data_IF_148130555435
#
_entry.id   IF_148130555435
#
_cell.length_a   1.000
_cell.length_b   1.000
_cell.length_c   1.000
_cell.angle_alpha   90.00
_cell.angle_beta   90.00
_cell.angle_gamma   90.00
#
_symmetry.space_group_name_H-M   'P 1'
#
loop_
_entity.id
_entity.type
_entity.pdbx_description
1 polymer ?
#
# COMPACT_ATOMS: atom_id res chain seq x y z
N UNK A 1 -27.32 -17.35 -21.04
CA UNK A 1 -26.45 -16.39 -21.06
C UNK A 1 -26.45 -15.43 -19.51
N UNK A 2 -25.61 -15.65 -18.84
CA UNK A 2 -25.11 -15.42 -17.44
C UNK A 2 -24.96 -13.53 -17.71
N UNK A 3 -25.93 -12.99 -17.22
CA UNK A 3 -25.64 -11.27 -16.63
C UNK A 3 -25.03 -11.13 -15.80
N UNK A 4 -23.85 -11.03 -16.11
CA UNK A 4 -23.11 -10.71 -15.05
C UNK A 4 -23.39 -8.81 -14.50
N UNK A 5 -23.86 -9.01 -13.45
CA UNK A 5 -24.73 -7.60 -13.26
C UNK A 5 -23.60 -6.36 -13.07
N UNK A 6 -23.35 -5.49 -13.94
CA UNK A 6 -22.33 -4.40 -14.22
C UNK A 6 -21.30 -3.83 -12.86
N UNK A 7 -22.53 -3.83 -11.58
CA UNK A 7 -22.46 -3.21 -10.35
C UNK A 7 -22.26 -4.08 -9.25
N UNK A 8 -22.12 -5.46 -9.46
CA UNK A 8 -21.77 -6.48 -8.68
C UNK A 8 -20.65 -6.19 -7.64
N UNK A 9 -19.60 -5.32 -8.02
CA UNK A 9 -18.47 -4.79 -7.15
C UNK A 9 -18.81 -3.10 -6.51
N UNK A 10 -19.90 -2.77 -6.49
CA UNK A 10 -19.76 -1.54 -5.79
C UNK A 10 -19.78 -1.39 -4.55
N UNK A 11 -18.81 -0.92 -3.91
CA UNK A 11 -18.28 -0.69 -3.03
C UNK A 11 -16.91 -1.38 -2.34
N UNK A 12 -16.44 -2.14 -3.22
CA UNK A 12 -14.85 -2.83 -3.53
C UNK A 12 -13.81 -1.71 -4.31
N UNK A 13 -12.97 -1.86 -4.25
CA UNK A 13 -11.77 -1.80 -5.15
C UNK A 13 -11.79 -2.21 -6.44
N UNK A 14 -11.60 -1.20 -7.59
CA UNK A 14 -11.94 -1.70 -8.92
C UNK A 14 -10.29 -1.75 -9.24
N UNK A 15 -10.00 -2.97 -10.07
CA UNK A 15 -8.93 -2.78 -10.00
C UNK A 15 -8.46 -3.74 -11.82
N UNK A 16 -7.32 -3.32 -12.42
CA UNK A 16 -7.51 -4.28 -13.54
C UNK A 16 -7.89 -3.54 -15.06
N UNK A 17 -8.76 -4.07 -15.74
CA UNK A 17 -9.30 -3.89 -17.04
C UNK A 17 -10.82 -2.62 -16.76
N UNK A 18 -10.79 -2.89 -15.38
CA UNK A 18 -12.52 -1.98 -15.10
C UNK A 18 -12.13 -0.84 -14.56
N UNK A 19 -10.77 -0.92 -14.22
CA UNK A 19 -10.16 0.74 -14.05
C UNK A 19 -10.38 1.71 -15.18
N UNK A 20 -11.07 2.76 -14.97
CA UNK A 20 -11.09 3.22 -16.20
C UNK A 20 -10.26 4.85 -15.59
N UNK A 21 -9.78 5.42 -16.57
CA UNK A 21 -9.23 6.84 -16.61
C UNK A 21 -8.41 7.46 -15.63
N UNK A 22 -8.67 8.64 -15.17
CA UNK A 22 -8.13 9.12 -14.14
C UNK A 22 -5.98 9.43 -14.48
N UNK A 23 -5.59 9.02 -15.98
CA UNK A 23 -4.09 9.03 -15.60
C UNK A 23 -3.38 10.41 -15.84
N UNK A 24 -4.23 11.37 -15.76
CA UNK A 24 -3.64 12.63 -15.04
C UNK A 24 -3.12 12.49 -13.29
N UNK A 25 -3.91 11.67 -12.89
CA UNK A 25 -4.20 11.85 -11.32
C UNK A 25 -2.82 10.70 -10.86
N UNK A 26 -3.01 9.26 -11.91
CA UNK A 26 -1.97 8.76 -11.71
C UNK A 26 -0.43 9.21 -12.14
N UNK A 27 -0.31 10.01 -13.23
CA UNK A 27 1.32 10.61 -13.27
C UNK A 27 1.15 11.76 -12.05
N UNK A 28 0.29 12.06 -11.59
CA UNK A 28 0.62 12.84 -9.89
C UNK A 28 1.21 12.16 -8.80
N UNK A 29 0.61 11.06 -8.81
CA UNK A 29 0.96 10.19 -7.68
C UNK A 29 2.31 9.40 -8.34
N UNK A 30 2.57 9.00 -9.04
CA UNK A 30 3.83 8.62 -9.58
C UNK A 30 4.94 10.04 -9.29
N UNK A 31 4.62 11.11 -9.88
CA UNK A 31 5.59 12.13 -9.97
C UNK A 31 6.11 12.53 -8.60
N UNK A 32 5.12 12.28 -7.71
CA UNK A 32 5.43 12.43 -6.21
C UNK A 32 5.94 11.42 -5.35
N UNK A 33 5.61 10.52 -5.64
CA UNK A 33 6.12 8.84 -4.94
C UNK A 33 7.00 7.91 -5.02
N UNK A 34 7.08 7.47 -6.71
CA UNK A 34 8.07 6.87 -6.99
C UNK A 34 8.72 7.66 -7.97
N UNK A 35 8.36 8.40 -8.72
CA UNK A 35 9.87 9.20 -9.44
C UNK A 35 10.65 10.13 -8.79
N UNK A 36 10.96 10.88 -7.52
CA UNK A 36 11.81 11.28 -6.51
C UNK A 36 12.41 10.18 -6.12
N UNK A 37 13.98 10.83 -6.15
CA UNK A 37 14.97 10.43 -5.40
C UNK A 37 14.44 10.31 -3.64
N UNK A 38 13.83 11.35 -3.33
CA UNK A 38 13.25 11.81 -2.19
C UNK A 38 11.67 11.97 -1.75
N UNK A 39 11.43 10.34 -1.48
CA UNK A 39 9.74 11.00 -2.09
C UNK A 39 8.84 11.79 -0.77
N UNK A 40 7.72 12.14 -0.97
CA UNK A 40 7.09 13.15 0.28
C UNK A 40 6.15 12.28 -0.02
N UNK A 41 5.36 13.18 1.61
CA UNK A 41 3.88 12.56 1.65
C UNK A 41 2.81 12.89 0.61
N UNK A 42 1.74 12.14 -0.01
CA UNK A 42 0.66 12.45 -0.61
C UNK A 42 -0.33 12.19 -0.40
N UNK A 43 -1.57 13.37 0.33
CA UNK A 43 -2.48 12.99 0.76
C UNK A 43 -3.90 12.88 -0.11
N UNK A 44 -4.98 11.93 -0.35
CA UNK A 44 -5.87 11.53 -1.54
C UNK A 44 -7.08 11.89 -0.79
N UNK A 45 -7.45 13.33 -0.83
CA UNK A 45 -8.85 13.52 -0.39
C UNK A 45 -10.10 14.04 -1.58
N UNK A 46 -11.01 12.95 -1.07
CA UNK A 46 -12.44 13.55 -1.37
C UNK A 46 -13.62 12.87 -1.04
N UNK A 47 -14.96 12.74 -2.28
CA UNK A 47 -15.81 12.17 -1.32
C UNK A 47 -15.98 10.73 -1.12
N UNK A 48 -16.60 9.98 -0.25
CA UNK A 48 -16.80 8.50 0.07
C UNK A 48 -17.23 7.79 -1.47
N UNK A 49 -16.78 6.94 -1.81
CA UNK A 49 -16.98 6.14 -2.92
C UNK A 49 -16.58 6.55 -4.37
N UNK A 50 -15.69 7.75 -4.16
CA UNK A 50 -15.24 8.40 -6.01
C UNK A 50 -13.87 7.27 -6.59
N UNK A 51 -13.54 6.37 -5.67
CA UNK A 51 -12.84 5.63 -6.48
C UNK A 51 -11.36 5.40 -5.88
N UNK A 52 -11.00 6.48 -4.87
CA UNK A 52 -9.91 6.67 -4.09
C UNK A 52 -8.99 5.46 -4.09
N UNK A 53 -9.28 4.13 -3.32
CA UNK A 53 -8.55 3.63 -2.40
C UNK A 53 -8.43 2.64 -4.67
N UNK A 54 -9.26 2.35 -5.24
CA UNK A 54 -8.73 2.13 -6.81
C UNK A 54 -7.77 2.41 -7.15
N UNK A 55 -8.07 4.00 -7.07
CA UNK A 55 -6.83 4.62 -7.87
C UNK A 55 -5.40 4.69 -7.42
N UNK A 56 -5.26 4.13 -6.00
CA UNK A 56 -4.07 4.07 -5.67
C UNK A 56 -3.50 2.43 -5.70
N UNK A 57 -4.62 1.65 -5.56
CA UNK A 57 -4.56 0.10 -6.09
C UNK A 57 -3.67 0.03 -7.25
N UNK A 58 -4.38 0.75 -8.35
CA UNK A 58 -3.86 0.85 -9.59
C UNK A 58 -2.57 1.58 -9.89
N UNK A 59 -1.95 2.42 -8.80
CA UNK A 59 -0.86 2.54 -8.80
C UNK A 59 -0.26 2.47 -8.23
N UNK A 60 0.19 1.53 -7.47
CA UNK A 60 0.74 1.01 -6.31
C UNK A 60 1.00 -0.01 -6.17
N UNK A 61 0.17 -0.65 -5.73
CA UNK A 61 -0.69 -2.26 -5.97
C UNK A 61 -0.24 -3.24 -6.90
N UNK A 62 -0.80 -2.96 -7.74
CA UNK A 62 -0.84 -3.04 -8.92
C UNK A 62 0.51 -3.51 -9.86
N UNK A 63 1.29 -2.14 -9.50
CA UNK A 63 2.76 -2.38 -9.74
C UNK A 63 3.74 -2.59 -8.73
N UNK A 64 3.44 -3.60 -7.90
CA UNK A 64 4.32 -4.45 -6.98
C UNK A 64 5.86 -5.03 -7.63
N UNK A 65 5.09 -5.63 -8.40
CA UNK A 65 6.47 -6.04 -8.89
C UNK A 65 7.64 -5.09 -9.53
N UNK A 66 7.17 -4.54 -10.10
CA UNK A 66 7.81 -3.03 -11.05
C UNK A 66 8.76 -2.43 -9.71
N UNK A 67 7.61 -2.02 -9.12
CA UNK A 67 8.11 -1.35 -7.91
C UNK A 67 9.40 -2.04 -6.87
N UNK A 68 9.20 -3.54 -6.72
CA UNK A 68 10.01 -3.68 -6.19
C UNK A 68 11.60 -4.42 -6.93
N UNK A 69 11.48 -3.95 -8.38
CA UNK A 69 12.77 -4.35 -8.82
C UNK A 69 13.64 -2.96 -9.07
N UNK A 70 12.92 -1.89 -8.76
CA UNK A 70 13.46 -0.54 -8.29
C UNK A 70 13.70 -0.82 -7.19
N UNK A 71 13.40 -1.24 -6.13
CA UNK A 71 14.05 -1.31 -4.67
C UNK A 71 13.05 -0.19 -3.59
N UNK A 72 11.88 -0.43 -4.44
CA UNK A 72 10.52 0.28 -3.63
C UNK A 72 9.47 -1.09 -3.11
N UNK A 73 9.54 -1.01 -1.80
CA UNK A 73 8.10 -2.15 -1.14
C UNK A 73 6.99 -1.41 -1.31
N UNK A 74 5.98 -1.59 -1.74
CA UNK A 74 4.94 -1.30 -1.36
C UNK A 74 4.04 -1.88 -0.81
N UNK A 75 3.36 -1.37 0.65
CA UNK A 75 2.96 -1.98 1.81
C UNK A 75 1.28 -1.20 2.07
N UNK A 76 0.59 -1.74 1.58
CA UNK A 76 -1.23 -1.78 1.75
C UNK A 76 -1.75 -1.77 2.98
N UNK A 77 -2.14 -1.18 4.14
CA UNK A 77 -2.51 -0.65 5.05
C UNK A 77 -3.78 0.08 5.58
N UNK A 78 -5.02 -0.54 6.17
CA UNK A 78 -6.09 -0.12 6.70
C UNK A 78 -5.95 0.87 7.91
N UNK A 79 -6.18 1.60 8.43
CA UNK A 79 -6.03 2.09 9.76
C UNK A 79 -7.40 1.33 10.14
N UNK A 80 -8.55 1.98 9.76
CA UNK A 80 -9.46 1.42 10.68
C UNK A 80 -9.40 -0.46 11.51
N UNK A 81 -8.88 -1.23 11.26
CA UNK A 81 -8.57 -2.53 11.85
C UNK A 81 -8.29 -2.43 12.95
N UNK A 82 -7.56 -0.87 13.55
CA UNK A 82 -6.54 -0.68 15.09
C UNK A 82 -7.19 0.05 16.05
N UNK A 83 -7.68 -0.49 17.16
CA UNK A 83 -8.27 0.32 18.07
C UNK A 83 -6.51 1.49 18.69
N UNK A 84 -5.82 0.83 18.96
CA UNK A 84 -4.59 1.26 19.40
C UNK A 84 -3.31 1.45 18.61
N UNK A 85 -3.02 2.84 18.44
CA UNK A 85 -1.66 3.19 17.58
C UNK A 85 -0.51 2.55 17.81
N UNK A 86 -0.52 1.88 18.59
CA UNK A 86 1.06 1.10 18.82
C UNK A 86 0.53 -0.41 18.32
N UNK A 87 -0.40 -1.09 18.37
CA UNK A 87 -0.80 -2.03 17.56
C UNK A 87 -0.87 -1.91 16.29
N UNK A 88 -1.16 -0.64 15.61
CA UNK A 88 -1.03 -0.31 13.76
C UNK A 88 0.57 -0.51 13.56
N UNK A 89 1.35 0.42 14.50
CA UNK A 89 2.72 0.52 14.03
C UNK A 89 3.34 -1.10 14.17
N UNK A 90 3.18 -1.58 15.70
CA UNK A 90 3.51 -3.54 15.47
C UNK A 90 3.33 -3.90 14.01
N UNK A 91 1.89 -4.17 14.37
CA UNK A 91 1.80 -4.87 12.44
C UNK A 91 2.38 -4.21 11.22
N UNK A 92 2.68 -3.18 11.26
CA UNK A 92 3.63 -2.77 10.12
C UNK A 92 5.10 -3.01 10.10
N UNK A 93 5.83 -3.14 11.18
CA UNK A 93 7.06 -3.68 11.63
C UNK A 93 6.98 -5.37 11.16
N UNK A 94 5.94 -5.99 11.24
CA UNK A 94 5.57 -7.26 11.64
C UNK A 94 5.46 -8.02 9.92
N UNK A 95 4.65 -7.17 9.00
CA UNK A 95 4.80 -7.25 7.79
C UNK A 95 5.83 -6.69 6.50
N UNK A 96 6.40 -5.89 7.20
CA UNK A 96 7.66 -5.02 6.61
C UNK A 96 8.98 -6.73 6.79
N UNK A 97 8.89 -6.85 8.19
CA UNK A 97 9.92 -7.61 7.88
C UNK A 97 9.44 -8.74 7.67
N UNK A 98 8.31 -9.65 7.21
CA UNK A 98 8.06 -10.98 6.29
C UNK A 98 8.32 -10.58 5.29
N UNK A 99 7.46 -9.10 4.34
CA UNK A 99 7.75 -9.11 3.18
C UNK A 99 9.26 -8.54 2.93
N UNK A 100 10.15 -8.50 3.49
CA UNK A 100 11.65 -8.22 3.25
C UNK A 100 12.28 -9.56 3.23
N UNK A 101 11.90 -10.10 4.20
CA UNK A 101 12.39 -11.69 4.16
C UNK A 101 11.50 -12.17 2.32
N UNK A 102 10.71 -12.53 1.88
CA UNK A 102 10.00 -13.07 1.21
C UNK A 102 11.01 -12.50 -0.16
N UNK A 103 11.17 -10.88 -0.22
CA UNK A 103 12.21 -10.37 -1.30
C UNK A 103 13.64 -10.71 -1.48
N UNK A 104 14.29 -11.70 -0.17
CA UNK A 104 15.60 -11.36 0.46
C UNK A 104 16.03 -10.32 0.73
N UNK A 105 15.41 -8.87 1.15
CA UNK A 105 16.04 -8.02 1.37
C UNK A 105 16.30 -8.08 2.80
N UNK A 106 16.30 -8.41 3.59
CA UNK A 106 16.05 -8.67 5.14
C UNK A 106 17.57 -8.82 5.14
N UNK A 107 18.05 -8.34 6.46
CA UNK A 107 19.79 -7.97 6.75
C UNK A 107 19.41 -7.97 8.28
N UNK A 108 20.32 -8.61 8.44
CA UNK A 108 20.62 -8.63 10.67
C UNK A 108 20.38 -7.70 11.27
N UNK A 109 20.94 -6.18 10.35
CA UNK A 109 20.23 -5.14 11.11
C UNK A 109 19.08 -4.59 11.29
N UNK A 110 18.15 -4.90 10.24
CA UNK A 110 16.97 -4.69 9.76
C UNK A 110 16.13 -5.51 11.10
N UNK A 111 16.64 -6.55 11.13
CA UNK A 111 15.73 -8.17 12.13
C UNK A 111 16.30 -7.29 13.55
N UNK A 112 17.26 -7.22 13.87
CA UNK A 112 17.43 -6.49 15.36
C UNK A 112 16.97 -5.12 15.91
N UNK A 113 16.98 -4.57 14.63
CA UNK A 113 15.64 -3.42 14.51
C UNK A 113 14.03 -3.61 14.62
N UNK A 114 13.83 -4.74 13.98
CA UNK A 114 12.25 -5.00 14.16
C UNK A 114 11.95 -5.33 15.89
N UNK A 115 13.01 -6.29 16.28
CA UNK A 115 13.10 -6.94 17.19
C UNK A 115 12.68 -5.87 18.85
N UNK A 116 13.89 -5.13 18.37
CA UNK A 116 13.84 -4.05 19.59
C UNK A 116 12.25 -2.81 19.39
N UNK A 117 12.21 -2.92 18.38
CA UNK A 117 10.77 -2.24 18.29
C UNK A 117 9.21 -2.78 18.37
N UNK A 118 9.56 -4.14 18.46
CA UNK A 118 8.43 -5.03 18.80
C UNK A 118 8.71 -4.94 20.29
N UNK A 119 9.22 -4.95 21.24
CA UNK A 119 9.94 -5.68 22.38
C UNK A 119 9.64 -4.55 23.24
N UNK A 120 10.08 -3.15 22.78
CA UNK A 120 10.24 -1.80 23.45
C UNK A 120 8.39 -1.08 23.90
N UNK A 121 7.46 -2.10 24.02
CA UNK A 121 5.91 -1.60 24.45
C UNK A 121 5.38 -3.21 25.40
N UNK A 122 6.09 -3.68 25.76
CA UNK A 122 6.05 -4.41 26.96
C UNK A 122 5.91 -4.28 28.53
N UNK A 123 5.97 -3.04 28.36
CA UNK A 123 6.31 -2.72 29.76
C UNK A 123 5.05 -1.30 29.83
#
# INVERSE_FOLDING_TARGET
MNFENPFSDYGKIVHGERFIGRGQIIGVVESRIIQPTNPGNLAIVGVHRIGKSSLVYKTIVEQRDKLTDKGILPIWRGLSSYDQSSEFFRSLVDEYVSEMEDLGWLTERIQRSANRALESNAS
#
